data_IF_223522247045
#
_entry.id   IF_223522247045
#
_cell.length_a   1.000
_cell.length_b   1.000
_cell.length_c   1.000
_cell.angle_alpha   90.00
_cell.angle_beta   90.00
_cell.angle_gamma   90.00
#
_symmetry.space_group_name_H-M   'P 1'
#
loop_
_entity.id
_entity.type
_entity.pdbx_description
1 polymer ?
#
# COMPACT_ATOMS: atom_id res chain seq x y z
N UNK A 1 -41.23 -19.21 -3.97
CA UNK A 1 -40.30 -19.38 -4.00
C UNK A 1 -39.25 -18.13 -4.12
N UNK A 2 -39.04 -18.09 -2.56
CA UNK A 2 -37.96 -17.27 -1.68
C UNK A 2 -36.49 -16.86 -1.65
N UNK A 3 -36.22 -18.77 -2.18
CA UNK A 3 -34.74 -18.58 -2.23
C UNK A 3 -33.50 -17.76 -2.90
N UNK A 4 -34.01 -17.23 -4.25
CA UNK A 4 -32.99 -16.52 -5.07
C UNK A 4 -33.19 -15.30 -4.57
N UNK A 5 -34.09 -14.70 -3.92
CA UNK A 5 -33.83 -13.61 -3.20
C UNK A 5 -32.72 -12.77 -2.44
N UNK A 6 -32.13 -14.26 -1.44
CA UNK A 6 -31.10 -14.28 -0.03
C UNK A 6 -30.33 -13.80 -0.59
N UNK A 7 -29.66 -14.98 -1.86
CA UNK A 7 -28.14 -15.22 -2.19
C UNK A 7 -28.03 -13.79 -3.56
N UNK A 8 -28.90 -12.70 -3.75
CA UNK A 8 -29.02 -11.91 -4.36
C UNK A 8 -28.63 -10.29 -3.41
N UNK A 9 -29.01 -10.73 -2.14
CA UNK A 9 -29.08 -10.19 -1.16
C UNK A 9 -27.29 -10.19 -0.19
N UNK A 10 -27.08 -10.85 0.16
CA UNK A 10 -25.58 -11.57 0.14
C UNK A 10 -24.37 -11.17 -0.67
N UNK A 11 -24.67 -11.75 -2.40
CA UNK A 11 -23.56 -10.88 -3.19
C UNK A 11 -23.66 -9.26 -3.62
N UNK A 12 -24.61 -8.39 -2.86
CA UNK A 12 -24.62 -7.31 -2.88
C UNK A 12 -23.78 -6.74 -1.82
N UNK A 13 -23.92 -7.19 -0.25
CA UNK A 13 -23.44 -6.98 0.72
C UNK A 13 -21.89 -7.53 0.62
N UNK A 14 -21.40 -8.61 -0.10
CA UNK A 14 -19.89 -8.65 0.21
C UNK A 14 -19.66 -7.92 -1.41
N UNK A 15 -19.96 -7.30 -2.65
CA UNK A 15 -19.70 -6.29 -2.79
C UNK A 15 -19.76 -5.05 -2.69
N UNK A 16 -20.37 -4.64 -1.75
CA UNK A 16 -20.49 -3.90 -1.11
C UNK A 16 -19.23 -3.25 0.10
N UNK A 17 -18.67 -4.71 0.87
CA UNK A 17 -18.04 -4.57 1.69
C UNK A 17 -16.63 -4.68 0.85
N UNK A 18 -16.42 -5.43 -0.14
CA UNK A 18 -15.13 -5.55 -1.26
C UNK A 18 -15.32 -4.13 -1.81
N UNK A 19 -16.01 -2.93 -2.00
CA UNK A 19 -16.18 -2.00 -2.42
C UNK A 19 -15.52 -0.63 -1.66
N UNK A 20 -15.91 -1.28 -0.11
CA UNK A 20 -14.52 -0.57 1.03
C UNK A 20 -13.37 -1.22 1.17
N UNK A 21 -12.80 -1.65 0.07
CA UNK A 21 -11.42 -1.65 -0.17
C UNK A 21 -10.85 -1.47 -1.20
N UNK A 22 -11.92 0.01 -1.85
CA UNK A 22 -11.27 1.10 -2.88
C UNK A 22 -10.37 1.79 -1.59
N UNK A 23 -8.86 2.10 -1.87
CA UNK A 23 -7.75 2.85 -1.42
C UNK A 23 -8.67 3.84 -0.94
N UNK A 24 -8.51 4.22 0.28
CA UNK A 24 -9.30 5.77 0.76
C UNK A 24 -8.05 6.45 0.05
N UNK A 25 -8.27 7.71 -0.58
CA UNK A 25 -7.66 8.40 -1.17
C UNK A 25 -6.98 9.31 -0.56
N UNK A 26 -5.89 9.26 -0.40
CA UNK A 26 -4.77 10.18 0.20
C UNK A 26 -5.31 11.62 -0.14
N UNK A 27 -5.57 12.65 0.20
CA UNK A 27 -5.65 14.00 -0.32
C UNK A 27 -4.55 14.44 -1.16
N UNK A 28 -3.32 14.41 -0.49
CA UNK A 28 -1.69 14.47 -1.09
C UNK A 28 -1.95 13.29 -2.56
N UNK A 29 -2.12 12.06 -2.01
CA UNK A 29 -1.84 11.74 -3.57
C UNK A 29 -2.63 12.25 -4.38
N UNK A 30 -3.83 11.97 -3.88
CA UNK A 30 -5.08 12.64 -5.66
C UNK A 30 -4.70 13.72 -6.07
N UNK A 31 -3.94 15.01 -4.89
CA UNK A 31 -3.56 16.50 -5.53
C UNK A 31 -2.07 16.08 -6.13
N UNK A 32 -1.18 14.78 -6.02
CA UNK A 32 0.10 14.94 -6.74
C UNK A 32 -0.34 14.14 -8.13
N UNK A 33 -1.00 13.00 -8.16
CA UNK A 33 -1.45 12.02 -9.06
C UNK A 33 -2.24 13.29 -10.03
N UNK A 34 -3.08 14.21 -9.53
CA UNK A 34 -3.97 15.08 -10.52
C UNK A 34 -2.73 15.97 -11.42
N UNK A 35 -1.67 16.64 -10.48
CA UNK A 35 -0.59 17.43 -11.04
C UNK A 35 0.58 16.45 -12.18
N UNK A 36 0.60 15.23 -11.90
CA UNK A 36 1.24 14.44 -12.41
C UNK A 36 1.00 13.49 -13.68
N UNK A 37 -0.83 13.48 -13.81
CA UNK A 37 -1.44 12.77 -14.68
C UNK A 37 -0.98 12.46 -16.39
N UNK A 38 -0.90 13.98 -16.44
CA UNK A 38 -0.67 14.36 -17.84
C UNK A 38 1.17 14.11 -18.16
N UNK A 39 2.07 13.51 -17.61
CA UNK A 39 3.45 13.41 -17.31
C UNK A 39 3.49 11.93 -17.03
N UNK A 40 2.56 11.22 -16.58
CA UNK A 40 3.05 9.78 -16.17
C UNK A 40 2.37 9.27 -17.62
N UNK A 41 3.65 8.56 -18.38
CA UNK A 41 3.60 8.00 -20.13
C UNK A 41 2.96 6.50 -19.54
N UNK A 42 2.81 6.23 -18.55
CA UNK A 42 2.21 4.67 -18.16
C UNK A 42 3.05 3.48 -17.72
N UNK A 43 4.23 3.77 -17.46
CA UNK A 43 4.71 2.55 -16.54
C UNK A 43 5.09 3.04 -15.19
N UNK A 44 4.95 1.87 -14.30
CA UNK A 44 5.18 2.35 -13.05
C UNK A 44 6.57 3.07 -12.58
N UNK A 45 7.63 2.63 -13.64
CA UNK A 45 8.90 3.42 -13.45
C UNK A 45 8.90 4.79 -13.38
N UNK A 46 7.83 5.60 -14.16
CA UNK A 46 7.90 6.86 -13.84
C UNK A 46 6.84 7.74 -12.59
N UNK A 47 5.84 6.68 -12.15
CA UNK A 47 5.93 7.02 -10.57
C UNK A 47 6.66 6.80 -9.85
N UNK A 48 7.86 5.81 -9.59
CA UNK A 48 9.15 6.06 -9.16
C UNK A 48 9.09 7.25 -8.81
N UNK A 49 10.15 7.59 -10.16
CA UNK A 49 10.72 8.74 -10.45
C UNK A 49 9.91 9.58 -9.96
N UNK A 50 8.80 10.11 -10.35
CA UNK A 50 8.07 11.29 -9.82
C UNK A 50 8.37 11.70 -8.58
N UNK A 51 8.00 9.77 -7.59
CA UNK A 51 7.98 9.77 -6.12
C UNK A 51 9.44 10.68 -5.56
N UNK A 52 10.13 10.25 -6.30
CA UNK A 52 11.49 10.71 -5.75
C UNK A 52 12.04 11.74 -5.79
N UNK A 53 11.80 12.40 -7.20
CA UNK A 53 11.35 13.82 -7.02
C UNK A 53 11.42 14.46 -6.55
N UNK A 54 9.87 14.56 -5.87
CA UNK A 54 9.11 15.21 -5.09
C UNK A 54 9.76 14.79 -3.32
N UNK A 55 10.39 14.04 -3.17
CA UNK A 55 10.60 13.98 -1.68
C UNK A 55 11.93 14.29 -1.81
N UNK A 56 13.05 14.46 -2.72
CA UNK A 56 14.55 15.30 -2.90
C UNK A 56 14.14 16.69 -2.27
N UNK A 57 13.17 16.97 -2.85
CA UNK A 57 12.81 18.26 -2.89
C UNK A 57 12.08 18.62 -1.03
N UNK A 58 11.62 17.63 -0.58
CA UNK A 58 11.14 17.80 0.63
C UNK A 58 11.92 17.98 2.07
N UNK A 59 12.16 19.19 2.87
CA UNK A 59 12.66 19.32 3.87
C UNK A 59 12.04 18.52 5.05
N UNK A 60 13.13 18.18 6.12
CA UNK A 60 11.90 17.57 7.58
C UNK A 60 10.80 18.01 7.76
N UNK A 61 10.84 19.38 7.83
CA UNK A 61 9.59 20.20 8.37
C UNK A 61 8.63 19.72 7.25
N UNK A 62 8.75 19.93 6.14
CA UNK A 62 7.94 19.98 5.21
C UNK A 62 6.94 18.29 5.20
N UNK A 63 8.48 17.51 5.50
CA UNK A 63 7.48 15.56 5.62
C UNK A 63 6.68 16.10 6.73
N UNK A 64 6.89 16.45 8.19
CA UNK A 64 5.70 16.63 9.68
C UNK A 64 4.61 17.20 9.26
N UNK A 65 4.86 18.51 8.16
CA UNK A 65 3.25 18.94 7.80
C UNK A 65 2.51 18.06 6.97
N UNK A 66 2.92 17.18 6.01
CA UNK A 66 2.60 16.47 4.91
C UNK A 66 2.04 15.06 6.31
N UNK A 67 2.57 14.45 6.83
CA UNK A 67 1.89 13.49 8.43
C UNK A 67 1.24 14.21 9.44
N UNK A 68 1.11 15.37 9.29
CA UNK A 68 0.32 16.62 10.33
C UNK A 68 -1.09 16.28 9.48
N UNK A 69 -1.14 16.40 8.33
CA UNK A 69 -2.30 17.00 7.56
C UNK A 69 -3.07 15.01 7.19
N UNK A 70 -2.34 13.93 7.69
CA UNK A 70 -2.62 12.62 7.64
C UNK A 70 -4.07 12.43 8.43
N UNK A 71 -4.83 11.72 8.00
CA UNK A 71 -6.16 11.04 9.02
C UNK A 71 -5.43 10.00 10.13
N UNK A 72 -5.75 9.75 10.62
CA UNK A 72 -5.38 8.66 11.86
C UNK A 72 -5.29 7.45 10.95
N UNK A 73 -5.84 7.13 10.13
CA UNK A 73 -6.10 5.76 9.35
C UNK A 73 -4.31 6.03 8.38
N UNK A 74 -4.43 6.93 7.74
CA UNK A 74 -3.13 7.16 6.90
C UNK A 74 -2.02 7.38 7.62
N UNK A 75 -2.50 7.38 8.95
CA UNK A 75 -0.49 7.97 9.78
C UNK A 75 -0.63 6.63 10.11
N UNK A 76 -1.66 5.42 10.99
CA UNK A 76 -1.29 4.11 11.29
C UNK A 76 -0.85 3.45 10.33
N UNK A 77 -1.57 3.48 9.03
CA UNK A 77 -1.17 2.47 8.05
C UNK A 77 0.67 3.13 6.84
N UNK A 78 0.76 4.19 7.23
CA UNK A 78 2.18 4.55 7.27
C UNK A 78 3.34 4.18 7.80
N UNK A 79 2.65 4.37 9.13
CA UNK A 79 3.57 3.86 10.32
C UNK A 79 3.27 2.32 10.45
N UNK A 80 2.42 1.59 9.81
CA UNK A 80 2.53 0.21 9.83
C UNK A 80 3.39 -0.12 8.90
N UNK A 81 3.15 0.15 7.73
CA UNK A 81 4.16 -0.14 6.47
C UNK A 81 5.43 -0.15 6.67
N UNK A 82 6.09 1.31 7.56
CA UNK A 82 6.99 1.56 7.97
C UNK A 82 7.83 0.16 8.64
N UNK A 83 6.74 -0.02 9.92
CA UNK A 83 7.02 -1.20 10.90
C UNK A 83 7.52 -2.64 10.13
N UNK A 84 6.50 -2.67 9.45
CA UNK A 84 6.60 -4.29 8.30
C UNK A 84 8.06 -4.33 7.83
N UNK A 85 7.66 -3.42 7.14
CA UNK A 85 9.21 -3.41 5.97
C UNK A 85 10.19 -3.51 6.97
N UNK A 86 10.46 -2.59 8.29
CA UNK A 86 11.93 -2.61 8.57
C UNK A 86 12.04 -3.85 9.54
N UNK A 87 10.68 -4.31 10.40
CA UNK A 87 10.62 -5.89 10.77
C UNK A 87 11.26 -6.87 9.93
N UNK A 88 10.67 -7.34 8.50
CA UNK A 88 11.01 -7.74 7.43
C UNK A 88 12.90 -8.01 7.29
N UNK A 89 13.00 -6.53 7.04
CA UNK A 89 14.82 -6.22 6.76
C UNK A 89 15.36 -6.65 8.01
N UNK A 90 14.93 -6.60 8.97
CA UNK A 90 15.61 -7.14 10.30
C UNK A 90 15.65 -8.70 10.19
N UNK A 91 14.59 -9.61 9.69
CA UNK A 91 14.29 -10.90 10.17
C UNK A 91 15.44 -11.36 8.81
N UNK A 92 15.91 -10.77 7.71
CA UNK A 92 16.05 -11.29 6.43
C UNK A 92 17.86 -10.85 7.01
N UNK A 93 18.27 -9.93 7.90
CA UNK A 93 19.42 -9.68 8.26
C UNK A 93 20.08 -10.55 9.19
N UNK A 94 19.18 -11.11 10.38
CA UNK A 94 19.14 -11.77 11.00
C UNK A 94 19.29 -13.34 10.76
N UNK A 95 18.81 -13.71 9.27
CA UNK A 95 18.64 -15.07 9.01
C UNK A 95 17.43 -15.97 9.40
N UNK A 96 16.53 -14.97 9.95
CA UNK A 96 15.30 -15.38 10.18
C UNK A 96 14.13 -15.52 9.38
N UNK A 97 13.48 -17.21 8.88
CA UNK A 97 12.89 -16.99 7.85
C UNK A 97 13.34 -17.41 6.49
N UNK A 98 14.71 -17.27 6.56
CA UNK A 98 15.36 -18.27 5.56
C UNK A 98 14.50 -19.75 5.25
N UNK A 99 14.19 -20.49 4.73
CA UNK A 99 13.62 -21.70 4.65
C UNK A 99 15.19 -22.28 4.28
N UNK A 100 15.85 -22.95 5.39
CA UNK A 100 16.64 -23.66 5.54
C UNK A 100 17.01 -24.56 4.06
N UNK A 101 17.65 -24.72 2.99
CA UNK A 101 17.62 -25.76 2.19
C UNK A 101 17.23 -27.24 2.61
N UNK A 102 17.63 -27.42 3.75
CA UNK A 102 17.48 -28.28 4.69
C UNK A 102 16.37 -29.47 4.52
N UNK A 103 15.40 -28.85 3.95
CA UNK A 103 14.09 -29.06 3.60
C UNK A 103 13.26 -29.82 1.99
N UNK A 104 15.02 -29.78 1.33
CA UNK A 104 14.35 -30.26 -0.02
C UNK A 104 14.51 -31.70 -0.38
N UNK A 105 13.86 -32.44 -0.28
CA UNK A 105 14.47 -33.81 -0.88
C UNK A 105 15.26 -34.19 -1.15
N UNK A 106 15.99 -35.28 -0.96
CA UNK A 106 17.06 -35.83 -2.02
C UNK A 106 16.82 -35.87 -3.53
N UNK A 107 17.65 -35.02 -4.36
CA UNK A 107 17.66 -35.16 -5.81
C UNK A 107 18.35 -36.58 -6.38
N UNK A 108 17.70 -37.93 -6.34
CA UNK A 108 18.19 -39.12 -6.63
C UNK A 108 18.00 -39.08 -8.49
#
# INVERSE_FOLDING_TARGET
MPLVRIGQLQRKEEARSQKSEATMPMKFIDDLYEYYKDRLTGDEEDAEAVAMSILDELDRRDVLKLIGEMTDEELLGMFGLYVFESLKAKMAREGLGATRPQDAPPVH
#
